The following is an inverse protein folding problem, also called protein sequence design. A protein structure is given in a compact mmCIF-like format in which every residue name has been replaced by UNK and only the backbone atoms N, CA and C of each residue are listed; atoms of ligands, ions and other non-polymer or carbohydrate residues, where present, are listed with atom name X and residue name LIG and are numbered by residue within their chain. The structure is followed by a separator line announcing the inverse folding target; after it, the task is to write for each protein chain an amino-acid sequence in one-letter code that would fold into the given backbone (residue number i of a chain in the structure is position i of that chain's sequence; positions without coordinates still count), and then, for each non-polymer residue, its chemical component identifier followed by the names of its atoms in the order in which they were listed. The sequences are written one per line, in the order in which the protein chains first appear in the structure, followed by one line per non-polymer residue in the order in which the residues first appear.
data_IF_746752274941
#
_entry.id   IF_746752274941
#
_cell.length_a   1.000
_cell.length_b   1.000
_cell.length_c   1.000
_cell.angle_alpha   90.00
_cell.angle_beta   90.00
_cell.angle_gamma   90.00
#
_symmetry.space_group_name_H-M   'P 1'
#
loop_
_entity.id
_entity.type
_entity.pdbx_description
1 polymer ?
#
# COMPACT_ATOMS: atom_id res chain seq x y z
N UNK A 1 -38.03 -58.84 38.29
CA UNK A 1 -38.21 -59.29 36.89
C UNK A 1 -37.89 -58.13 36.38
N UNK A 2 -37.51 -58.10 35.36
CA UNK A 2 -36.13 -57.83 35.01
C UNK A 2 -35.17 -57.15 34.33
N UNK A 3 -33.40 -57.15 34.46
CA UNK A 3 -32.67 -56.37 34.11
C UNK A 3 -32.68 -56.88 32.32
N UNK A 4 -32.24 -55.51 31.87
CA UNK A 4 -31.37 -55.86 30.43
C UNK A 4 -29.86 -54.51 30.51
N UNK A 5 -28.63 -54.64 30.49
CA UNK A 5 -27.53 -53.67 30.62
C UNK A 5 -27.45 -53.84 29.33
N UNK A 6 -26.13 -52.74 28.72
CA UNK A 6 -25.36 -52.80 27.63
C UNK A 6 -24.98 -52.73 26.26
N UNK A 7 -24.23 -52.04 25.67
CA UNK A 7 -22.89 -51.57 26.88
C UNK A 7 -21.88 -50.38 26.18
N UNK A 8 -21.09 -49.51 26.85
CA UNK A 8 -20.37 -48.90 26.68
C UNK A 8 -19.11 -49.30 25.52
N UNK A 9 -18.71 -48.65 24.64
CA UNK A 9 -17.62 -48.95 23.73
C UNK A 9 -16.30 -47.80 24.14
N UNK A 10 -15.41 -48.39 24.49
CA UNK A 10 -14.00 -47.53 24.90
C UNK A 10 -13.30 -48.29 23.57
N UNK A 11 -12.79 -46.32 23.19
CA UNK A 11 -11.68 -46.18 21.93
C UNK A 11 -10.22 -46.22 22.38
N UNK A 12 -9.82 -47.39 22.25
CA UNK A 12 -8.50 -47.51 22.16
C UNK A 12 -7.67 -46.89 21.58
N UNK A 13 -6.23 -46.10 22.19
CA UNK A 13 -5.22 -45.40 21.93
C UNK A 13 -4.57 -46.50 20.66
N UNK A 14 -4.33 -46.06 19.80
CA UNK A 14 -3.50 -46.75 18.46
C UNK A 14 -2.03 -46.04 19.09
N UNK A 15 -1.08 -46.64 19.43
CA UNK A 15 0.26 -45.94 19.25
C UNK A 15 0.64 -46.36 17.71
N UNK A 16 1.73 -45.33 16.98
CA UNK A 16 1.58 -45.75 15.57
C UNK A 16 3.14 -45.90 15.63
N UNK A 17 4.14 -46.83 14.90
CA UNK A 17 5.20 -47.50 15.04
C UNK A 17 5.92 -46.13 14.45
N UNK A 18 7.16 -45.92 15.17
CA UNK A 18 8.33 -45.38 14.62
C UNK A 18 8.89 -46.49 13.49
N UNK A 19 9.22 -46.33 12.37
CA UNK A 19 10.38 -46.97 11.53
C UNK A 19 10.47 -46.45 9.83
N UNK A 20 11.93 -45.84 9.82
CA UNK A 20 12.19 -45.82 8.26
C UNK A 20 11.93 -44.29 7.94
N UNK A 21 12.62 -43.88 7.38
CA UNK A 21 13.08 -43.53 6.23
C UNK A 21 14.45 -42.62 6.11
N UNK A 22 15.12 -42.87 5.65
CA UNK A 22 16.36 -42.92 4.93
C UNK A 22 16.91 -41.06 5.11
N UNK A 23 18.38 -40.93 5.57
CA UNK A 23 19.54 -40.36 5.47
C UNK A 23 19.66 -39.54 4.01
N UNK A 24 19.62 -37.81 3.89
CA UNK A 24 19.59 -37.71 2.92
C UNK A 24 20.88 -36.30 3.31
N UNK A 25 21.71 -36.17 3.30
CA UNK A 25 22.79 -35.35 4.18
C UNK A 25 22.49 -33.58 4.15
N UNK A 26 22.88 -32.74 4.92
CA UNK A 26 23.47 -31.52 5.19
C UNK A 26 23.82 -30.86 4.05
N UNK A 27 23.93 -29.31 3.30
CA UNK A 27 24.54 -28.53 4.03
C UNK A 27 23.23 -26.81 4.00
N UNK A 28 23.81 -26.62 5.43
CA UNK A 28 23.36 -25.42 6.42
C UNK A 28 22.55 -25.21 6.72
N UNK A 29 23.71 -25.35 8.47
CA UNK A 29 22.78 -25.22 9.66
C UNK A 29 22.00 -23.90 9.61
N UNK A 30 20.62 -23.86 9.28
CA UNK A 30 19.64 -23.32 9.79
C UNK A 30 19.64 -23.81 11.36
N UNK A 31 20.06 -22.27 12.33
CA UNK A 31 19.53 -21.92 13.36
C UNK A 31 18.38 -22.07 13.74
N UNK A 32 17.79 -23.26 14.73
CA UNK A 32 16.51 -23.67 15.14
C UNK A 32 16.32 -23.43 16.13
N UNK A 33 16.49 -22.49 16.47
CA UNK A 33 16.43 -22.20 17.91
C UNK A 33 14.78 -21.45 17.52
N UNK A 34 13.47 -21.19 18.25
CA UNK A 34 12.25 -20.67 18.18
C UNK A 34 12.54 -19.57 18.50
N UNK A 35 12.11 -18.92 17.46
CA UNK A 35 12.30 -17.59 17.63
C UNK A 35 11.23 -16.98 18.66
N UNK A 36 12.35 -16.03 19.88
CA UNK A 36 11.15 -15.83 20.89
C UNK A 36 10.04 -14.99 20.53
N UNK A 37 8.76 -14.66 21.29
CA UNK A 37 7.78 -14.26 20.84
C UNK A 37 8.34 -12.47 21.63
N UNK A 38 7.76 -11.39 20.41
CA UNK A 38 7.90 -9.94 20.72
C UNK A 38 7.90 -9.94 22.26
N UNK A 39 6.82 -10.22 23.01
CA UNK A 39 6.99 -10.20 24.76
C UNK A 39 7.36 -10.80 24.87
N UNK A 40 8.40 -11.69 24.69
CA UNK A 40 9.12 -12.20 25.99
C UNK A 40 10.73 -11.48 25.69
N UNK A 41 10.88 -10.42 25.12
CA UNK A 41 12.40 -9.87 24.58
C UNK A 41 12.70 -9.02 25.86
N UNK A 42 13.83 -9.10 26.03
CA UNK A 42 14.48 -8.17 27.22
C UNK A 42 14.05 -6.77 27.16
N UNK A 43 14.30 -6.02 25.60
CA UNK A 43 13.73 -4.72 25.71
C UNK A 43 12.08 -4.41 25.77
N UNK A 44 11.24 -5.30 25.48
CA UNK A 44 10.32 -5.42 25.50
C UNK A 44 9.35 -5.34 27.03
N UNK A 45 10.13 -6.47 27.61
CA UNK A 45 10.06 -6.78 29.63
C UNK A 45 10.70 -5.36 29.93
N UNK A 46 11.78 -4.79 29.81
CA UNK A 46 12.06 -3.55 30.41
C UNK A 46 11.02 -2.46 29.81
N UNK A 47 10.56 -2.35 28.50
CA UNK A 47 9.68 -1.41 28.45
C UNK A 47 8.02 -1.32 29.09
N UNK A 48 7.82 -2.50 29.81
CA UNK A 48 6.79 -3.10 30.44
C UNK A 48 6.95 -3.04 32.05
N UNK A 49 7.94 -3.41 32.38
CA UNK A 49 8.58 -2.48 33.92
C UNK A 49 8.30 -0.99 33.45
N UNK A 50 9.11 -0.41 32.68
CA UNK A 50 8.96 0.83 33.06
C UNK A 50 7.29 1.39 32.98
N UNK A 51 6.69 1.12 32.03
CA UNK A 51 5.12 1.03 32.05
C UNK A 51 4.41 1.59 33.41
N UNK A 52 4.90 -0.38 34.18
CA UNK A 52 4.49 -0.31 35.62
C UNK A 52 5.01 0.74 36.78
N UNK A 53 5.91 1.50 35.77
CA UNK A 53 6.85 1.47 37.22
C UNK A 53 6.09 3.09 37.67
N UNK A 54 6.01 4.06 36.21
CA UNK A 54 6.13 5.20 35.97
C UNK A 54 5.57 5.63 34.76
N UNK A 55 5.69 4.91 33.23
CA UNK A 55 5.36 5.16 32.09
C UNK A 55 3.78 5.55 32.23
N UNK A 56 3.07 4.59 32.88
CA UNK A 56 1.48 4.88 32.80
C UNK A 56 1.19 6.18 33.27
N UNK A 57 1.80 6.71 34.26
CA UNK A 57 1.25 7.67 35.44
C UNK A 57 2.25 9.30 34.33
N UNK A 58 2.58 8.84 33.60
CA UNK A 58 3.26 10.13 32.84
C UNK A 58 2.10 11.31 32.16
N UNK A 59 2.23 12.55 32.64
CA UNK A 59 0.98 13.43 32.48
C UNK A 59 1.75 14.55 31.45
N UNK A 60 0.87 14.29 29.93
CA UNK A 60 1.45 15.34 28.85
C UNK A 60 1.91 16.73 29.41
N UNK A 61 0.69 17.39 30.16
CA UNK A 61 0.83 19.13 31.03
C UNK A 61 2.06 18.63 31.62
N UNK A 62 2.39 18.03 32.36
CA UNK A 62 3.71 18.01 33.54
C UNK A 62 4.84 18.36 32.85
N UNK A 63 5.17 17.14 31.42
CA UNK A 63 5.95 17.22 30.78
C UNK A 63 6.24 18.45 29.98
N UNK A 64 5.08 18.78 29.44
CA UNK A 64 5.41 20.01 29.15
C UNK A 64 5.74 21.48 30.05
N UNK A 65 5.48 21.27 30.88
CA UNK A 65 5.50 22.57 32.03
C UNK A 65 6.97 22.40 32.90
N UNK A 66 7.88 21.16 32.53
CA UNK A 66 8.75 20.47 33.39
C UNK A 66 10.15 21.03 32.43
N UNK A 67 10.06 20.49 31.50
CA UNK A 67 10.90 20.59 30.15
C UNK A 67 10.59 21.80 29.22
N UNK A 68 11.14 22.68 29.78
CA UNK A 68 10.97 24.22 28.21
C UNK A 68 11.30 23.35 27.33
N UNK A 69 12.49 22.77 26.91
CA UNK A 69 13.15 22.31 25.68
C UNK A 69 12.55 21.08 24.67
N UNK A 70 11.23 20.78 25.35
CA UNK A 70 10.77 19.41 25.02
C UNK A 70 9.93 19.30 23.55
N UNK A 71 9.76 20.33 23.32
CA UNK A 71 9.08 20.52 21.78
C UNK A 71 10.32 20.71 21.13
N UNK A 72 11.67 21.09 20.79
CA UNK A 72 12.89 20.38 20.52
C UNK A 72 13.31 19.42 20.45
N UNK A 73 13.32 18.81 21.79
CA UNK A 73 13.84 17.45 21.90
C UNK A 73 12.98 16.26 21.44
N UNK A 74 11.36 16.84 20.99
CA UNK A 74 10.50 15.73 20.75
C UNK A 74 10.15 15.98 19.41
N UNK A 75 10.84 16.93 18.25
CA UNK A 75 10.43 17.27 17.56
C UNK A 75 11.34 16.72 16.16
N UNK A 76 11.16 16.44 15.32
CA UNK A 76 11.92 16.29 13.82
C UNK A 76 11.58 17.50 12.85
N UNK A 77 12.57 18.15 12.15
CA UNK A 77 12.52 18.97 10.89
C UNK A 77 13.07 17.96 10.01
N UNK A 78 12.54 17.53 9.21
CA UNK A 78 13.01 17.37 7.94
C UNK A 78 12.49 18.10 6.79
N UNK A 79 13.74 18.58 6.28
CA UNK A 79 13.82 19.71 5.43
C UNK A 79 13.58 19.19 3.67
N UNK A 80 12.44 19.28 3.18
CA UNK A 80 12.60 18.58 1.51
C UNK A 80 13.55 19.42 0.85
N UNK A 81 13.53 19.23 -0.48
CA UNK A 81 14.35 19.68 -1.16
C UNK A 81 13.75 20.84 -1.74
N UNK A 82 12.55 21.11 -1.74
CA UNK A 82 12.32 22.26 -2.58
C UNK A 82 10.76 23.33 -1.97
N UNK A 83 10.02 22.01 -1.02
CA UNK A 83 8.54 22.55 -0.36
C UNK A 83 8.67 22.76 1.20
N UNK A 84 9.77 23.10 1.48
CA UNK A 84 10.00 23.87 2.89
C UNK A 84 10.20 22.33 3.76
N UNK A 85 10.17 22.35 5.06
CA UNK A 85 10.19 21.46 6.35
C UNK A 85 8.91 20.70 6.29
N UNK A 86 8.82 19.50 6.61
CA UNK A 86 7.51 18.25 6.91
C UNK A 86 8.58 18.32 8.41
N UNK A 87 7.46 19.03 9.24
CA UNK A 87 7.85 19.14 10.97
C UNK A 87 6.98 18.21 11.69
N UNK A 88 7.49 17.13 12.24
CA UNK A 88 7.26 16.12 12.86
C UNK A 88 7.08 16.04 14.56
N UNK A 89 5.91 16.94 15.07
CA UNK A 89 6.21 17.17 16.58
C UNK A 89 5.21 16.19 17.22
N UNK A 90 6.04 15.57 18.15
CA UNK A 90 5.35 13.93 18.99
C UNK A 90 5.94 14.33 20.55
N UNK A 91 5.86 15.88 20.77
CA UNK A 91 6.03 16.24 22.22
C UNK A 91 5.31 16.15 23.23
N UNK A 92 4.07 16.43 22.36
CA UNK A 92 2.75 16.08 22.68
C UNK A 92 1.84 14.86 23.36
N UNK A 93 2.90 13.99 23.64
CA UNK A 93 3.16 12.17 23.81
C UNK A 93 3.37 11.87 25.40
N UNK A 94 3.00 10.59 25.72
CA UNK A 94 3.35 10.27 26.96
C UNK A 94 4.45 9.54 27.17
N UNK A 95 5.34 10.66 26.51
CA UNK A 95 6.46 9.32 26.38
C UNK A 95 7.67 10.45 27.22
N UNK A 96 8.73 9.95 27.69
CA UNK A 96 10.07 10.91 28.30
C UNK A 96 11.09 9.99 27.45
N UNK A 97 12.30 10.70 27.77
CA UNK A 97 13.62 10.07 27.07
C UNK A 97 13.85 9.02 27.46
N UNK A 98 13.45 8.65 28.78
CA UNK A 98 13.95 7.19 28.83
C UNK A 98 12.27 5.94 27.92
N UNK A 99 11.51 6.64 27.69
CA UNK A 99 10.53 6.10 27.23
C UNK A 99 10.89 5.43 25.61
N UNK A 100 11.29 6.68 25.00
CA UNK A 100 12.12 6.56 23.52
C UNK A 100 12.88 6.70 23.36
N UNK A 101 14.22 5.69 24.31
CA UNK A 101 15.34 5.18 24.47
C UNK A 101 15.00 3.64 24.62
N UNK A 102 14.04 2.97 25.31
CA UNK A 102 13.45 2.00 25.44
C UNK A 102 13.12 1.34 24.03
N UNK A 103 12.17 2.26 23.63
CA UNK A 103 11.29 1.98 22.27
C UNK A 103 12.62 1.99 20.85
N UNK A 104 13.28 2.75 20.77
CA UNK A 104 14.55 2.27 20.17
C UNK A 104 15.31 1.02 20.65
N UNK A 105 15.26 0.66 21.46
CA UNK A 105 16.11 -0.40 21.96
C UNK A 105 15.31 -1.66 21.43
N UNK A 106 13.93 -1.39 21.78
CA UNK A 106 12.78 -2.38 21.21
C UNK A 106 13.09 -2.80 19.57
N UNK A 107 13.34 -1.75 18.74
CA UNK A 107 13.20 -1.49 17.11
C UNK A 107 14.84 -2.45 17.07
N UNK A 108 15.90 -2.00 17.93
CA UNK A 108 17.30 -2.77 17.10
C UNK A 108 17.13 -3.98 17.75
N UNK A 109 16.44 -4.27 18.84
CA UNK A 109 16.45 -6.22 19.01
C UNK A 109 15.62 -6.84 17.85
N UNK A 110 14.43 -6.30 17.53
CA UNK A 110 13.86 -6.63 16.55
C UNK A 110 13.91 -6.63 15.16
N UNK A 111 14.99 -6.13 15.07
CA UNK A 111 16.67 -5.83 13.65
C UNK A 111 15.39 -5.35 12.12
N UNK A 112 14.89 -3.74 13.12
CA UNK A 112 14.17 -3.21 12.18
C UNK A 112 15.06 -2.72 10.99
N UNK A 113 15.88 -2.81 11.13
CA UNK A 113 17.11 -1.76 10.03
C UNK A 113 17.05 -3.32 9.28
N UNK A 114 17.74 -4.56 9.63
CA UNK A 114 17.80 -5.70 8.76
C UNK A 114 16.64 -6.07 8.10
N UNK A 115 15.72 -5.43 8.55
CA UNK A 115 13.97 -6.55 7.53
C UNK A 115 13.92 -5.02 6.51
N UNK A 116 14.36 -3.81 6.80
CA UNK A 116 14.07 -2.49 6.19
C UNK A 116 15.12 -2.65 5.03
N UNK A 117 16.09 -3.02 4.99
CA UNK A 117 17.62 -3.23 4.21
C UNK A 117 16.86 -4.73 3.16
N UNK A 118 16.57 -5.97 3.75
CA UNK A 118 16.12 -7.16 3.00
C UNK A 118 14.82 -6.16 2.01
N UNK A 119 13.60 -5.85 2.51
CA UNK A 119 12.65 -5.18 1.54
C UNK A 119 13.43 -4.56 0.36
N UNK A 120 14.18 -3.26 0.79
CA UNK A 120 15.22 -2.21 -0.03
C UNK A 120 15.69 -3.19 -0.69
N UNK A 121 16.20 -4.20 -0.51
CA UNK A 121 17.32 -5.17 -1.66
C UNK A 121 16.61 -6.33 -2.15
N UNK A 122 14.65 -6.25 -2.13
CA UNK A 122 14.38 -6.97 -2.76
C UNK A 122 14.00 -8.48 -2.74
N UNK A 123 14.58 -8.48 -1.07
CA UNK A 123 14.03 -10.22 -0.50
C UNK A 123 12.34 -10.05 -0.31
N UNK A 124 12.31 -11.76 -0.41
CA UNK A 124 10.67 -12.01 -0.42
C UNK A 124 10.52 -12.11 1.22
N UNK A 125 10.61 -11.04 1.71
CA UNK A 125 9.77 -10.76 2.84
C UNK A 125 8.35 -11.05 3.21
N UNK A 126 7.25 -11.15 2.09
CA UNK A 126 5.94 -12.06 2.04
C UNK A 126 6.40 -12.83 2.21
N UNK A 127 6.65 -13.58 3.50
CA UNK A 127 6.64 -15.08 3.65
C UNK A 127 6.10 -15.96 3.50
N UNK A 128 4.33 -15.67 3.53
CA UNK A 128 3.52 -15.99 3.08
C UNK A 128 2.81 -16.63 1.41
N UNK A 129 3.43 -15.40 1.28
CA UNK A 129 3.25 -15.87 -0.69
C UNK A 129 4.56 -16.11 -1.18
N UNK A 130 5.81 -16.16 -0.91
CA UNK A 130 7.03 -15.94 -1.37
C UNK A 130 7.10 -15.05 -2.37
N UNK A 131 6.86 -13.82 -1.87
CA UNK A 131 7.25 -12.79 -2.48
C UNK A 131 7.88 -11.31 -2.06
N UNK A 132 8.75 -10.79 -2.99
CA UNK A 132 9.04 -9.38 -2.67
C UNK A 132 8.49 -8.45 -2.28
N UNK A 133 8.55 -7.42 -2.02
CA UNK A 133 7.83 -6.03 -1.36
C UNK A 133 8.58 -5.05 -2.00
N UNK A 134 8.36 -4.52 -2.85
CA UNK A 134 9.44 -3.55 -3.61
C UNK A 134 8.54 -2.09 -4.27
N UNK A 135 7.52 -1.99 -3.78
CA UNK A 135 7.23 -0.64 -4.37
C UNK A 135 7.27 0.85 -4.24
N UNK A 136 9.19 0.71 -3.39
CA UNK A 136 9.78 1.13 -3.74
C UNK A 136 10.67 1.68 -4.88
N UNK A 137 10.52 0.65 -5.80
CA UNK A 137 11.04 0.31 -7.00
C UNK A 137 10.34 1.57 -7.99
N UNK A 138 9.07 1.59 -7.95
CA UNK A 138 7.96 2.17 -8.85
C UNK A 138 8.06 4.03 -8.41
N UNK A 139 8.92 4.40 -7.68
CA UNK A 139 9.42 5.63 -7.44
C UNK A 139 10.96 5.91 -7.20
N UNK A 140 11.58 5.27 -7.39
CA UNK A 140 13.20 5.08 -7.22
C UNK A 140 13.91 6.04 -8.08
N UNK A 141 14.24 7.32 -8.29
CA UNK A 141 14.46 8.40 -9.02
C UNK A 141 15.83 8.49 -9.22
N UNK A 142 16.89 7.67 -8.65
CA UNK A 142 18.41 7.34 -8.61
C UNK A 142 18.16 6.10 -9.79
N UNK A 143 17.26 5.76 -10.08
CA UNK A 143 17.50 4.11 -11.40
C UNK A 143 18.90 3.51 -11.07
N UNK A 144 19.03 3.66 -9.55
CA UNK A 144 20.00 2.40 -8.89
C UNK A 144 19.18 1.47 -9.12
N UNK A 145 20.25 -0.31 -9.59
CA UNK A 145 19.45 -1.30 -9.84
C UNK A 145 18.89 -2.03 -8.39
N UNK A 146 17.51 -2.18 -8.66
CA UNK A 146 16.64 -2.98 -7.45
C UNK A 146 16.54 -4.46 -8.20
N UNK A 147 17.00 -5.28 -7.71
CA UNK A 147 16.99 -6.75 -7.78
C UNK A 147 15.62 -7.44 -7.52
N UNK A 148 14.86 -8.26 -8.22
CA UNK A 148 13.91 -9.10 -7.49
C UNK A 148 14.63 -10.98 -8.63
N UNK A 149 15.04 -11.29 -8.05
CA UNK A 149 15.30 -13.00 -8.31
C UNK A 149 16.78 -12.10 -9.39
N UNK A 150 17.08 -11.82 -9.14
CA UNK A 150 18.56 -11.67 -10.08
C UNK A 150 18.42 -10.99 -10.82
N UNK A 151 17.53 -10.23 -11.33
CA UNK A 151 16.95 -9.26 -12.65
C UNK A 151 16.31 -7.89 -12.01
N UNK A 152 17.46 -6.58 -12.05
CA UNK A 152 16.79 -5.58 -12.40
C UNK A 152 15.56 -4.97 -12.91
N UNK A 153 14.72 -4.21 -11.75
CA UNK A 153 13.46 -4.03 -12.19
C UNK A 153 13.58 -3.27 -12.64
N UNK A 154 14.25 -2.00 -12.86
CA UNK A 154 14.21 -0.23 -13.05
C UNK A 154 13.86 -0.31 -14.69
N UNK A 155 14.85 -1.09 -15.57
CA UNK A 155 14.30 -1.04 -16.60
C UNK A 155 12.53 -1.01 -17.32
N UNK A 156 12.19 -1.95 -16.58
CA UNK A 156 10.65 -2.40 -16.81
C UNK A 156 9.33 -1.27 -16.68
N UNK A 157 10.26 -0.89 -15.12
CA UNK A 157 9.23 0.28 -14.03
C UNK A 157 9.44 1.80 -15.56
N UNK A 158 10.70 2.22 -15.51
CA UNK A 158 10.58 3.44 -16.51
C UNK A 158 10.05 3.14 -17.92
N UNK A 159 9.93 2.10 -18.42
CA UNK A 159 9.46 1.48 -19.95
C UNK A 159 7.87 1.92 -19.56
N UNK A 160 6.86 1.36 -18.09
CA UNK A 160 5.81 1.92 -18.00
C UNK A 160 5.43 3.44 -17.63
N UNK A 161 6.49 4.10 -16.91
CA UNK A 161 6.08 5.64 -16.60
C UNK A 161 6.98 6.10 -18.19
N UNK A 162 7.32 5.64 -19.02
CA UNK A 162 7.77 6.07 -20.54
C UNK A 162 6.69 6.27 -21.38
N UNK A 163 5.81 4.77 -21.35
CA UNK A 163 4.31 4.29 -21.50
C UNK A 163 3.12 5.35 -21.15
N UNK A 164 2.88 5.71 -19.94
CA UNK A 164 1.95 6.36 -18.95
C UNK A 164 2.36 8.34 -19.64
N UNK A 165 3.77 8.22 -19.66
CA UNK A 165 3.92 9.80 -20.07
C UNK A 165 3.17 9.88 -21.53
N UNK A 166 3.63 8.93 -22.35
CA UNK A 166 3.28 9.53 -24.14
C UNK A 166 1.63 9.35 -23.89
N UNK A 167 0.77 8.54 -23.34
CA UNK A 167 -0.60 8.36 -23.43
C UNK A 167 -0.95 9.67 -22.42
N UNK A 168 -0.34 9.97 -21.06
CA UNK A 168 -0.86 10.99 -20.45
C UNK A 168 -1.01 12.60 -21.25
N UNK A 169 0.11 12.89 -22.56
CA UNK A 169 0.33 13.66 -22.50
C UNK A 169 -0.43 13.68 -24.46
N UNK A 170 -0.94 12.47 -24.58
CA UNK A 170 -2.34 12.16 -26.08
C UNK A 170 -3.45 12.45 -25.48
N UNK A 171 -3.37 12.84 -24.53
CA UNK A 171 -4.89 12.61 -23.74
C UNK A 171 -4.99 14.09 -23.40
N UNK A 172 -4.00 14.85 -22.56
CA UNK A 172 -4.41 15.74 -22.07
C UNK A 172 -3.76 17.21 -23.31
N UNK A 173 -3.31 16.99 -24.27
CA UNK A 173 -3.16 17.42 -25.62
C UNK A 173 -4.21 17.47 -26.28
N UNK A 174 -5.18 16.69 -26.53
CA UNK A 174 -6.59 15.76 -27.40
C UNK A 174 -6.23 15.62 -28.56
N UNK A 175 -4.64 14.88 -28.50
CA UNK A 175 -4.18 14.40 -29.62
C UNK A 175 -4.69 13.06 -29.92
N UNK A 176 -5.22 11.89 -28.21
CA UNK A 176 -6.29 11.17 -28.24
C UNK A 176 -7.45 11.98 -28.28
N UNK A 177 -8.24 10.96 -29.44
CA UNK A 177 -9.68 11.43 -30.05
C UNK A 177 -10.67 10.31 -29.54
N UNK A 178 -11.58 10.42 -29.16
CA UNK A 178 -12.65 9.63 -28.80
C UNK A 178 -13.56 8.64 -30.81
N UNK A 179 -14.52 8.17 -30.60
CA UNK A 179 -14.34 7.36 -31.71
C UNK A 179 -15.28 8.33 -32.69
N UNK A 180 -15.63 9.09 -32.39
CA UNK A 180 -16.49 10.26 -32.89
C UNK A 180 -15.49 12.04 -33.42
N UNK A 181 -13.75 11.41 -33.02
CA UNK A 181 -13.11 12.48 -33.12
C UNK A 181 -12.74 13.56 -32.32
N UNK A 182 -13.77 13.63 -31.41
CA UNK A 182 -13.47 14.86 -30.16
C UNK A 182 -12.70 14.31 -29.02
N UNK A 183 -12.17 15.00 -28.37
CA UNK A 183 -11.03 15.30 -27.05
C UNK A 183 -12.19 14.78 -26.44
N UNK A 184 -11.27 13.70 -25.33
CA UNK A 184 -11.51 13.12 -24.01
C UNK A 184 -11.79 14.31 -22.91
N UNK A 185 -13.22 14.48 -22.10
CA UNK A 185 -13.38 15.29 -21.28
C UNK A 185 -13.59 14.45 -19.74
N UNK A 186 -13.67 13.42 -19.80
CA UNK A 186 -14.00 12.48 -18.57
C UNK A 186 -13.26 11.61 -19.04
N UNK A 187 -12.48 11.02 -17.15
CA UNK A 187 -11.80 9.94 -17.35
C UNK A 187 -12.95 8.84 -16.34
N UNK A 188 -13.18 7.26 -16.20
CA UNK A 188 -13.57 6.57 -15.29
C UNK A 188 -12.88 5.68 -14.86
N UNK A 189 -11.90 6.12 -13.66
CA UNK A 189 -11.41 4.80 -12.97
C UNK A 189 -12.30 3.42 -12.44
N UNK A 190 -12.69 2.49 -13.00
CA UNK A 190 -13.04 1.05 -12.71
C UNK A 190 -11.85 0.67 -11.86
N UNK A 191 -12.27 0.45 -10.74
CA UNK A 191 -11.55 -0.21 -9.66
C UNK A 191 -11.61 -0.41 -8.41
N UNK A 192 -11.24 -1.29 -7.20
CA UNK A 192 -11.90 -1.64 -6.10
C UNK A 192 -10.30 -1.30 -5.10
N UNK A 193 -10.48 -1.45 -3.99
CA UNK A 193 -9.76 -0.90 -2.86
C UNK A 193 -8.57 -0.08 -3.24
N UNK A 194 -7.22 -1.17 -3.34
CA UNK A 194 -6.11 -0.47 -3.73
C UNK A 194 -6.03 -0.06 -5.18
N UNK A 195 -7.40 -0.49 -5.95
CA UNK A 195 -6.93 0.22 -7.68
C UNK A 195 -7.65 1.62 -7.28
N UNK A 196 -8.63 1.96 -6.53
CA UNK A 196 -9.28 3.04 -6.26
C UNK A 196 -9.10 4.41 -5.38
N UNK A 197 -8.81 3.44 -4.12
CA UNK A 197 -8.26 4.44 -2.73
C UNK A 197 -7.23 5.19 -2.76
N UNK A 198 -5.94 4.60 -3.58
CA UNK A 198 -4.96 5.58 -3.64
C UNK A 198 -4.94 6.90 -4.73
N UNK A 199 -5.57 6.22 -5.98
CA UNK A 199 -5.92 7.02 -7.17
C UNK A 199 -6.74 8.50 -6.72
N UNK A 200 -7.97 7.62 -5.81
CA UNK A 200 -9.10 8.36 -5.53
C UNK A 200 -8.58 9.95 -4.68
N UNK A 201 -8.13 9.42 -3.75
CA UNK A 201 -7.08 10.33 -2.40
C UNK A 201 -5.97 11.64 -3.23
N UNK A 202 -5.09 10.59 -4.05
CA UNK A 202 -4.18 11.58 -4.51
C UNK A 202 -4.88 13.05 -5.69
N UNK A 203 -5.77 12.13 -6.35
CA UNK A 203 -6.52 13.41 -7.58
C UNK A 203 -7.52 14.04 -6.22
N UNK A 204 -7.96 13.72 -5.40
CA UNK A 204 -8.56 14.77 -4.46
C UNK A 204 -7.84 15.88 -3.67
N UNK A 205 -6.54 15.27 -3.34
CA UNK A 205 -5.55 15.65 -2.58
C UNK A 205 -4.58 17.14 -3.13
N UNK A 206 -4.59 16.59 -4.60
CA UNK A 206 -3.67 17.07 -5.56
C UNK A 206 -4.80 18.29 -6.99
N UNK A 207 -6.29 18.34 -6.31
CA UNK A 207 -7.14 19.10 -7.21
C UNK A 207 -6.98 20.45 -7.53
N UNK A 208 -5.93 21.48 -7.14
CA UNK A 208 -5.32 22.68 -7.62
C UNK A 208 -4.60 22.39 -8.71
N UNK A 209 -3.90 21.02 -9.00
CA UNK A 209 -3.13 20.79 -10.34
C UNK A 209 -3.63 20.20 -11.50
N UNK A 210 -5.13 20.22 -11.13
CA UNK A 210 -5.74 19.45 -12.48
C UNK A 210 -5.51 20.52 -13.79
N UNK A 211 -5.49 19.34 -15.02
CA UNK A 211 -5.09 19.43 -16.14
C UNK A 211 -6.41 19.81 -17.12
N UNK A 212 -7.64 19.62 -16.69
CA UNK A 212 -9.02 20.10 -17.53
C UNK A 212 -9.54 18.77 -17.64
N UNK A 213 -9.66 17.64 -16.92
CA UNK A 213 -10.39 16.66 -17.31
C UNK A 213 -11.18 16.35 -15.74
N UNK A 214 -12.15 15.63 -16.09
CA UNK A 214 -12.71 15.77 -15.08
C UNK A 214 -12.86 13.80 -14.55
N UNK A 215 -12.47 13.51 -13.65
CA UNK A 215 -12.42 12.31 -12.85
C UNK A 215 -13.48 11.80 -12.04
N UNK A 216 -14.09 10.32 -12.75
CA UNK A 216 -14.82 9.78 -11.63
C UNK A 216 -14.22 8.93 -11.27
N UNK A 217 -14.32 7.99 -10.04
CA UNK A 217 -14.05 6.36 -9.65
C UNK A 217 -15.38 5.67 -9.44
N UNK A 218 -15.53 4.78 -9.62
CA UNK A 218 -16.03 3.54 -9.61
C UNK A 218 -15.87 2.00 -9.36
N UNK A 219 -16.01 2.30 -8.11
CA UNK A 219 -15.65 0.91 -7.34
C UNK A 219 -16.75 -0.28 -6.15
N UNK A 220 -17.16 0.52 -5.92
CA UNK A 220 -18.80 -0.06 -5.26
C UNK A 220 -19.39 -1.18 -6.57
N UNK A 221 -19.46 -2.61 -6.30
CA UNK A 221 -20.47 -3.72 -7.67
C UNK A 221 -22.15 -2.92 -7.39
N UNK A 222 -22.66 -1.96 -6.75
CA UNK A 222 -23.61 -1.84 -6.38
C UNK A 222 -23.71 -0.76 -7.46
N UNK A 223 -24.81 -1.26 -8.53
CA UNK A 223 -25.09 -0.38 -9.86
C UNK A 223 -25.46 0.85 -9.83
N UNK A 224 -25.72 1.62 -8.65
CA UNK A 224 -26.11 2.74 -8.53
C UNK A 224 -24.76 3.61 -8.86
N UNK A 225 -23.70 3.06 -8.08
CA UNK A 225 -22.65 3.94 -8.40
C UNK A 225 -22.15 4.10 -9.72
N UNK A 226 -22.08 3.23 -10.67
CA UNK A 226 -21.80 3.16 -12.23
C UNK A 226 -22.84 3.95 -12.65
N UNK A 227 -24.35 3.57 -12.30
CA UNK A 227 -25.49 4.09 -12.93
C UNK A 227 -25.33 5.92 -12.49
N UNK A 228 -24.76 6.18 -11.79
CA UNK A 228 -24.68 7.79 -11.01
C UNK A 228 -23.59 8.52 -12.11
N UNK A 229 -22.20 8.05 -12.10
CA UNK A 229 -21.29 8.56 -13.08
C UNK A 229 -22.00 8.38 -14.74
N UNK A 230 -22.36 7.27 -14.95
CA UNK A 230 -22.87 7.43 -16.94
C UNK A 230 -23.82 8.40 -16.88
N UNK A 231 -24.85 8.71 -15.75
CA UNK A 231 -25.72 9.97 -16.17
C UNK A 231 -24.80 11.35 -16.47
N UNK A 232 -23.94 11.23 -16.02
CA UNK A 232 -22.56 13.02 -16.30
C UNK A 232 -21.89 12.81 -17.41
N UNK A 233 -21.66 12.11 -18.05
CA UNK A 233 -20.63 12.28 -18.73
C UNK A 233 -21.10 11.36 -20.37
N UNK A 234 -20.51 11.98 -21.46
CA UNK A 234 -21.02 11.53 -22.71
C UNK A 234 -19.92 9.89 -23.47
N UNK A 235 -20.39 9.36 -24.35
CA UNK A 235 -19.89 8.34 -24.53
C UNK A 235 -18.89 8.29 -25.47
N UNK A 236 -19.27 9.58 -26.22
CA UNK A 236 -18.05 10.24 -27.39
C UNK A 236 -16.65 10.76 -26.58
N UNK A 237 -16.67 11.06 -25.42
CA UNK A 237 -15.79 12.11 -24.75
C UNK A 237 -15.05 11.12 -23.17
N UNK A 238 -15.86 10.24 -23.29
CA UNK A 238 -15.10 9.16 -21.45
C UNK A 238 -14.37 8.43 -22.08
N UNK A 239 -12.99 8.60 -21.53
CA UNK A 239 -11.94 7.37 -21.62
C UNK A 239 -12.41 6.54 -20.00
N UNK A 240 -12.31 4.99 -20.49
CA UNK A 240 -12.49 3.96 -19.19
C UNK A 240 -11.09 3.67 -19.17
N UNK A 241 -11.01 3.65 -17.39
CA UNK A 241 -9.43 3.24 -16.91
C UNK A 241 -9.99 1.54 -16.35
N UNK A 242 -9.75 0.55 -16.87
CA UNK A 242 -9.63 -0.53 -15.85
C UNK A 242 -8.80 -1.03 -15.14
N UNK A 243 -8.69 -1.10 -13.74
CA UNK A 243 -7.66 -0.93 -13.21
C UNK A 243 -8.14 -2.54 -12.07
N UNK A 244 -7.25 -3.48 -12.64
CA UNK A 244 -7.19 -4.84 -11.83
C UNK A 244 -6.06 -5.90 -12.72
N UNK A 245 -5.19 -6.27 -11.08
CA UNK A 245 -4.11 -7.10 -11.18
C UNK A 245 -4.75 -7.99 -12.17
N UNK A 246 -5.22 -8.87 -11.82
CA UNK A 246 -5.74 -10.34 -12.42
C UNK A 246 -6.66 -10.28 -13.59
N UNK A 247 -7.73 -8.99 -13.78
CA UNK A 247 -8.14 -8.65 -14.83
C UNK A 247 -9.78 -10.34 -14.51
N UNK A 248 -9.48 -10.42 -13.18
CA UNK A 248 -10.71 -11.11 -12.52
C UNK A 248 -11.99 -10.60 -11.27
N UNK A 249 -11.49 -9.26 -10.56
CA UNK A 249 -11.75 -8.80 -9.68
C UNK A 249 -13.35 -9.17 -10.29
N UNK A 250 -14.51 -9.74 -9.19
CA UNK A 250 -15.58 -9.71 -9.71
C UNK A 250 -16.58 -8.06 -9.99
N UNK A 251 -15.93 -7.39 -8.79
CA UNK A 251 -16.80 -5.97 -8.41
C UNK A 251 -16.05 -4.95 -9.86
N UNK A 252 -14.68 -5.44 -10.05
CA UNK A 252 -14.23 -4.54 -11.01
C UNK A 252 -14.60 -5.29 -12.60
N UNK A 253 -14.76 -6.23 -13.27
CA UNK A 253 -15.41 -6.95 -14.19
C UNK A 253 -16.67 -6.59 -14.03
N UNK A 254 -17.95 -6.84 -13.64
CA UNK A 254 -18.86 -6.58 -13.61
C UNK A 254 -19.36 -5.00 -13.59
N UNK A 255 -18.39 -4.04 -13.18
CA UNK A 255 -18.74 -2.38 -13.70
C UNK A 255 -18.21 -2.35 -15.27
N UNK A 256 -16.73 -2.57 -15.49
CA UNK A 256 -16.37 -2.65 -16.87
C UNK A 256 -17.47 -3.22 -17.67
N UNK A 257 -17.30 -4.35 -17.77
CA UNK A 257 -18.43 -5.21 -18.53
C UNK A 257 -19.60 -4.30 -18.28
N UNK A 258 -20.46 -3.83 -17.64
CA UNK A 258 -21.58 -2.55 -17.48
C UNK A 258 -21.03 -1.21 -18.15
N UNK A 259 -20.05 -1.28 -18.18
CA UNK A 259 -19.41 0.19 -18.58
C UNK A 259 -19.88 -0.05 -20.51
N UNK A 260 -18.86 -0.77 -20.46
CA UNK A 260 -18.65 -1.10 -22.26
C UNK A 260 -20.01 -1.70 -22.64
N UNK A 261 -21.25 -1.86 -22.01
CA UNK A 261 -22.04 -2.51 -22.60
C UNK A 261 -23.23 -0.75 -22.70
N UNK A 262 -23.08 0.15 -22.12
CA UNK A 262 -23.25 1.26 -22.37
C UNK A 262 -22.86 1.90 -23.36
N UNK A 263 -21.36 2.03 -23.20
CA UNK A 263 -20.77 2.74 -24.33
C UNK A 263 -20.94 1.91 -25.79
N UNK A 264 -21.35 0.95 -26.54
CA UNK A 264 -21.15 0.57 -27.36
C UNK A 264 -22.81 0.10 -27.80
N UNK A 265 -23.63 0.55 -26.65
CA UNK A 265 -25.15 1.00 -27.10
C UNK A 265 -25.28 2.77 -28.08
N UNK A 266 -24.08 3.02 -28.06
CA UNK A 266 -23.86 4.32 -28.05
C UNK A 266 -23.20 4.47 -29.07
N UNK A 267 -21.77 4.19 -29.70
CA UNK A 267 -20.89 3.65 -30.25
C UNK A 267 -21.28 2.81 -31.38
N UNK A 268 -22.17 1.99 -31.02
CA UNK A 268 -23.01 0.83 -32.46
C UNK A 268 -21.45 0.71 -32.79
N UNK A 269 -20.04 0.29 -32.39
CA UNK A 269 -19.28 -0.02 -33.48
C UNK A 269 -18.27 -0.48 -32.39
N UNK A 270 -18.12 -1.67 -32.27
CA UNK A 270 -16.99 -2.59 -31.09
C UNK A 270 -15.58 -2.39 -31.24
N UNK A 271 -15.18 -1.61 -32.75
CA UNK A 271 -13.60 -1.17 -32.62
C UNK A 271 -13.43 0.01 -31.82
N UNK A 272 -14.85 0.64 -31.64
CA UNK A 272 -14.35 1.80 -30.77
C UNK A 272 -14.05 2.03 -28.99
N UNK A 273 -13.91 0.65 -28.62
CA UNK A 273 -13.50 0.00 -27.82
C UNK A 273 -12.51 -0.14 -27.61
N UNK A 274 -10.93 0.14 -28.15
CA UNK A 274 -9.63 0.23 -28.55
C UNK A 274 -9.19 1.92 -27.88
N UNK A 275 -10.16 2.97 -28.35
CA UNK A 275 -10.35 4.38 -27.86
C UNK A 275 -10.70 4.92 -26.79
N UNK A 276 -11.57 4.05 -25.79
CA UNK A 276 -12.19 4.37 -25.04
C UNK A 276 -12.06 3.28 -23.58
N UNK A 277 -11.17 2.78 -23.76
CA UNK A 277 -10.91 1.56 -22.91
C UNK A 277 -9.18 1.61 -22.77
N UNK A 278 -8.64 1.65 -21.81
CA UNK A 278 -7.69 0.93 -21.48
C UNK A 278 -7.29 0.30 -20.19
N UNK A 279 -6.67 -1.23 -20.01
CA UNK A 279 -6.26 -1.71 -18.96
C UNK A 279 -4.99 -1.08 -18.10
N UNK A 280 -5.30 -1.58 -16.86
CA UNK A 280 -3.61 -1.60 -15.77
C UNK A 280 -4.32 -2.85 -15.49
N UNK A 281 -3.36 -3.69 -15.95
CA UNK A 281 -3.53 -5.47 -15.66
C UNK A 281 -2.05 -6.13 -15.73
N UNK A 282 -1.77 -7.05 -15.76
CA UNK A 282 -1.02 -8.81 -15.92
C UNK A 282 -1.02 -9.72 -16.62
N UNK A 283 -2.66 -9.40 -17.18
CA UNK A 283 -3.59 -10.53 -17.84
C UNK A 283 -3.90 -10.13 -19.71
N UNK A 284 -2.73 -9.91 -20.34
CA UNK A 284 -3.07 -9.67 -21.62
C UNK A 284 -3.83 -10.62 -21.96
N UNK A 285 -4.24 -11.42 -22.02
CA UNK A 285 -4.85 -12.54 -22.67
C UNK A 285 -7.03 -11.96 -22.38
N UNK A 286 -6.41 -11.60 -21.19
CA UNK A 286 -8.28 -11.09 -20.56
C UNK A 286 -8.46 -9.53 -21.09
N UNK A 287 -7.20 -8.90 -21.24
CA UNK A 287 -7.49 -7.13 -21.66
C UNK A 287 -7.82 -7.44 -23.25
N UNK A 288 -7.43 -8.45 -24.16
CA UNK A 288 -7.03 -8.55 -25.25
C UNK A 288 -8.89 -8.95 -25.69
N UNK A 289 -9.32 -10.39 -24.78
CA UNK A 289 -10.54 -11.09 -25.05
C UNK A 289 -11.83 -9.77 -24.86
N UNK A 290 -11.35 -8.89 -23.80
CA UNK A 290 -11.97 -7.83 -23.03
C UNK A 290 -12.12 -6.24 -24.43
N UNK A 291 -11.54 -6.35 -25.58
CA UNK A 291 -11.44 -5.98 -26.88
C UNK A 291 -10.45 -4.55 -26.48
N UNK A 292 -9.71 -4.05 -25.23
CA UNK A 292 -8.87 -3.01 -25.22
C UNK A 292 -7.57 -4.07 -25.97
N UNK A 293 -6.65 -2.89 -26.58
CA UNK A 293 -5.73 -2.74 -27.21
C UNK A 293 -4.25 -3.22 -26.17
N UNK A 294 -4.26 -3.68 -26.37
CA UNK A 294 -3.04 -4.47 -25.83
C UNK A 294 -1.97 -3.17 -25.66
N UNK A 295 -1.56 -2.66 -26.77
CA UNK A 295 -0.72 -1.12 -26.71
C UNK A 295 -1.62 -0.30 -25.76
N UNK A 296 -2.51 -0.44 -25.08
CA UNK A 296 -3.06 0.35 -23.93
C UNK A 296 -3.38 -0.47 -22.49
N UNK A 297 -2.66 -1.32 -22.68
CA UNK A 297 -2.19 -2.27 -21.63
C UNK A 297 -1.01 -1.62 -20.73
N UNK A 298 -0.87 -0.96 -19.60
CA UNK A 298 -0.54 -0.66 -18.92
C UNK A 298 -0.20 -1.77 -17.51
N UNK A 299 1.53 -2.44 -17.54
CA UNK A 299 1.76 -3.45 -16.79
C UNK A 299 2.38 -3.30 -15.32
N UNK A 300 2.00 -4.05 -14.26
CA UNK A 300 2.84 -3.78 -13.31
C UNK A 300 3.29 -4.76 -12.42
N UNK A 301 3.81 -5.12 -10.89
CA UNK A 301 4.41 -6.35 -10.98
C UNK A 301 3.36 -7.22 -9.80
N UNK A 302 3.69 -8.29 -9.72
CA UNK A 302 3.48 -9.27 -8.39
C UNK A 302 3.73 -8.67 -7.27
N UNK A 303 5.48 -8.10 -6.66
CA UNK A 303 5.41 -7.72 -5.79
C UNK A 303 5.20 -6.41 -5.51
N UNK A 304 4.11 -5.36 -5.71
CA UNK A 304 3.41 -4.70 -5.91
C UNK A 304 2.28 -4.98 -5.22
N UNK A 305 1.91 -4.50 -3.84
CA UNK A 305 0.45 -5.02 -3.21
C UNK A 305 -0.47 -3.61 -3.52
N UNK A 306 -1.49 -4.23 -3.35
CA UNK A 306 -2.52 -3.44 -4.25
C UNK A 306 -2.37 -2.09 -3.31
N UNK A 307 -2.67 -2.27 -2.16
CA UNK A 307 -2.51 -1.18 -0.73
C UNK A 307 -1.08 0.16 -1.17
N UNK A 308 -0.13 -0.67 -1.50
CA UNK A 308 1.13 0.30 -2.15
C UNK A 308 1.41 0.52 -3.54
N UNK A 309 0.09 0.66 -4.44
CA UNK A 309 0.04 0.40 -5.73
C UNK A 309 -0.04 1.91 -6.71
N UNK A 310 -0.66 3.12 -6.12
CA UNK A 310 -0.94 4.00 -6.96
C UNK A 310 0.54 4.84 -7.71
N UNK A 311 1.68 4.28 -7.41
CA UNK A 311 3.02 4.75 -8.07
C UNK A 311 3.26 3.67 -9.36
N UNK A 312 2.42 2.91 -9.16
CA UNK A 312 2.48 2.13 -10.46
C UNK A 312 1.80 2.70 -11.64
N UNK A 313 1.07 1.66 -12.68
CA UNK A 313 0.72 1.96 -13.68
C UNK A 313 -0.67 2.37 -12.97
N UNK A 314 -1.44 1.47 -11.63
CA UNK A 314 -2.45 2.39 -11.12
C UNK A 314 -2.60 3.60 -11.03
N UNK A 315 -1.79 4.71 -10.90
CA UNK A 315 -1.31 6.09 -10.67
C UNK A 315 -1.78 7.00 -12.12
N UNK A 316 -2.25 5.94 -12.82
CA UNK A 316 -2.60 6.51 -14.58
C UNK A 316 -3.50 7.66 -14.79
N UNK A 317 -4.66 7.31 -13.53
CA UNK A 317 -6.03 8.54 -13.45
C UNK A 317 -4.97 9.88 -12.52
N UNK A 318 -4.22 9.35 -11.52
CA UNK A 318 -3.41 10.76 -10.96
C UNK A 318 -2.71 11.28 -12.35
N UNK A 319 -1.91 10.70 -13.05
CA UNK A 319 -1.19 11.27 -14.39
C UNK A 319 -1.79 12.07 -15.11
N UNK A 320 -3.16 11.55 -15.38
CA UNK A 320 -4.17 12.21 -16.66
C UNK A 320 -4.81 13.43 -15.66
N UNK A 321 -4.97 13.62 -14.58
CA UNK A 321 -5.54 14.71 -13.66
C UNK A 321 -4.57 15.59 -13.70
N UNK A 322 -3.58 15.65 -13.37
CA UNK A 322 -2.44 16.63 -13.11
C UNK A 322 -1.38 16.67 -14.03
N UNK A 323 -1.40 15.67 -14.99
CA UNK A 323 -0.37 15.78 -15.85
C UNK A 323 1.10 14.97 -15.67
N UNK A 324 1.52 14.54 -16.42
CA UNK A 324 2.77 13.40 -16.02
C UNK A 324 3.63 14.00 -15.49
N UNK A 325 4.37 15.46 -15.44
CA UNK A 325 5.33 16.08 -15.00
C UNK A 325 4.87 16.26 -13.59
N UNK A 326 4.04 16.51 -13.17
CA UNK A 326 3.46 16.55 -11.45
C UNK A 326 3.46 15.13 -10.96
N UNK A 327 3.19 14.44 -11.71
CA UNK A 327 2.78 12.72 -11.36
C UNK A 327 4.34 12.71 -10.65
N UNK A 328 5.74 13.04 -11.78
CA UNK A 328 6.94 12.52 -11.44
C UNK A 328 7.24 13.36 -10.13
N UNK A 329 6.73 14.49 -10.09
CA UNK A 329 7.57 15.32 -8.64
C UNK A 329 6.61 14.51 -6.92
N UNK A 330 5.51 13.83 -7.58
CA UNK A 330 4.80 13.19 -6.48
C UNK A 330 5.63 11.72 -6.07
N UNK A 331 6.19 11.30 -7.19
CA UNK A 331 7.46 9.90 -7.02
C UNK A 331 8.50 10.36 -6.80
N UNK A 332 9.11 11.47 -6.92
CA UNK A 332 10.39 12.29 -6.49
C UNK A 332 10.10 12.56 -4.95
N UNK A 333 8.62 13.03 -4.16
CA UNK A 333 8.77 13.31 -2.80
C UNK A 333 8.43 11.72 -2.26
N UNK A 334 7.95 10.78 -2.80
CA UNK A 334 8.02 9.55 -2.20
C UNK A 334 9.29 9.55 -1.97
N UNK A 335 10.14 9.16 -2.70
CA UNK A 335 11.75 8.67 -3.18
C UNK A 335 12.48 9.39 -2.35
N UNK A 336 12.17 10.35 -1.88
CA UNK A 336 13.02 11.05 -0.92
C UNK A 336 12.56 10.90 0.69
N UNK A 337 11.19 10.55 0.94
CA UNK A 337 11.04 10.17 2.20
C UNK A 337 11.47 8.23 2.09
N UNK A 338 11.66 7.57 1.21
CA UNK A 338 12.20 6.51 1.17
C UNK A 338 13.88 6.12 1.19
N UNK A 339 14.49 7.29 0.67
CA UNK A 339 15.89 7.79 1.43
C UNK A 339 16.41 8.15 2.59
N UNK A 340 14.95 9.08 3.02
CA UNK A 340 15.24 9.28 4.53
C UNK A 340 15.15 7.55 5.17
N UNK A 341 13.92 7.33 5.00
CA UNK A 341 13.94 6.01 5.95
C UNK A 341 14.94 4.72 5.67
N UNK A 342 15.83 5.04 4.91
CA UNK A 342 17.23 4.05 4.65
C UNK A 342 17.67 4.82 5.37
N UNK A 343 18.54 6.27 5.19
CA UNK A 343 19.77 6.77 5.86
C UNK A 343 19.34 7.40 7.02
N UNK A 344 18.74 7.56 7.94
CA UNK A 344 18.21 7.97 8.93
C UNK A 344 18.59 7.18 9.95
N UNK A 345 19.43 7.51 10.96
CA UNK A 345 19.11 6.69 12.60
C UNK A 345 17.85 6.57 12.87
N UNK A 346 17.98 5.48 13.51
CA UNK A 346 16.33 5.04 14.05
C UNK A 346 15.64 6.22 14.88
N UNK A 347 16.82 7.15 15.51
CA UNK A 347 16.41 8.02 16.08
C UNK A 347 16.27 9.18 15.76
N UNK A 348 16.56 9.40 14.47
CA UNK A 348 16.22 10.81 13.40
C UNK A 348 15.17 10.26 12.52
N UNK A 349 14.75 8.98 12.34
CA UNK A 349 13.99 8.37 11.38
C UNK A 349 12.44 8.90 11.69
N UNK A 350 11.95 9.31 11.16
CA UNK A 350 10.28 9.82 11.06
C UNK A 350 9.63 8.86 11.28
N UNK A 351 9.32 7.87 10.43
CA UNK A 351 8.15 7.04 9.92
C UNK A 351 8.39 5.83 11.28
N UNK A 352 9.83 5.74 11.51
CA UNK A 352 10.34 4.82 12.81
C UNK A 352 9.46 5.52 13.95
N UNK A 353 9.85 6.67 14.18
CA UNK A 353 9.31 7.42 15.42
C UNK A 353 7.86 6.91 15.64
N UNK A 354 6.81 7.57 14.56
CA UNK A 354 5.94 6.60 14.50
C UNK A 354 5.15 5.59 14.38
N UNK A 355 6.11 5.07 14.19
CA UNK A 355 5.47 3.37 14.36
C UNK A 355 5.89 3.33 15.84
N UNK A 356 6.98 3.72 16.10
CA UNK A 356 7.10 3.25 17.51
C UNK A 356 6.20 3.74 18.86
N UNK A 357 5.89 4.66 18.30
CA UNK A 357 4.67 5.48 19.25
C UNK A 357 3.30 5.15 18.88
N UNK A 358 2.94 4.60 17.89
CA UNK A 358 1.89 3.10 17.46
C UNK A 358 2.12 2.19 18.67
N UNK A 359 2.75 1.70 18.49
CA UNK A 359 3.53 0.34 19.09
C UNK A 359 3.26 0.89 20.96
N UNK A 360 4.04 1.61 21.29
CA UNK A 360 3.59 2.56 22.49
C UNK A 360 2.19 2.39 23.18
N UNK A 361 1.26 3.02 22.25
CA UNK A 361 0.33 3.29 22.78
C UNK A 361 -1.13 2.07 22.80
N UNK A 362 -0.55 1.58 21.32
CA UNK A 362 -1.66 0.14 21.38
C UNK A 362 -1.10 -1.03 21.99
N UNK A 363 0.13 -1.27 22.42
CA UNK A 363 0.51 -2.18 23.60
C UNK A 363 0.62 -2.33 25.05
N UNK A 364 0.90 -0.96 25.14
CA UNK A 364 1.28 -0.88 26.29
C UNK A 364 0.08 -0.24 27.13
N UNK A 365 -0.51 1.05 25.96
CA UNK A 365 -1.88 1.83 27.11
C UNK A 365 -2.96 1.39 26.16
N UNK A 366 -3.05 -0.09 25.70
CA UNK A 366 -4.42 -0.59 25.20
C UNK A 366 -5.22 0.57 24.09
N UNK A 367 -4.54 1.59 23.72
CA UNK A 367 -5.56 2.21 22.86
C UNK A 367 -5.62 1.33 21.18
N UNK A 368 -6.72 0.84 21.16
CA UNK A 368 -7.42 0.38 20.03
C UNK A 368 -7.51 0.98 18.60
N UNK A 369 -7.33 2.44 18.83
CA UNK A 369 -7.60 3.60 17.50
C UNK A 369 -6.92 4.30 17.65
N UNK A 370 -6.68 4.69 16.07
CA UNK A 370 -5.44 5.46 15.77
C UNK A 370 -6.61 6.61 14.65
N UNK A 371 -6.78 8.24 15.60
CA UNK A 371 -7.45 9.34 14.59
C UNK A 371 -6.37 9.73 13.18
N UNK A 372 -6.93 9.81 12.38
CA UNK A 372 -6.09 10.48 10.93
C UNK A 372 -7.27 11.80 10.67
N UNK A 373 -6.44 12.83 11.29
CA UNK A 373 -7.28 14.02 11.28
C UNK A 373 -6.69 15.38 10.28
N UNK A 374 -6.34 15.48 8.91
CA UNK A 374 -5.30 15.86 8.31
C UNK A 374 -6.62 17.40 8.29
N UNK A 375 -5.92 18.63 8.72
CA UNK A 375 -6.37 20.06 8.41
C UNK A 375 -6.22 20.70 7.07
N UNK A 376 -7.07 19.95 5.90
CA UNK A 376 -6.76 20.39 4.88
C UNK A 376 -7.80 19.59 3.94
N UNK A 377 -8.79 20.28 3.71
CA UNK A 377 -10.59 19.23 2.85
C UNK A 377 -9.87 18.94 1.73
N UNK A 378 -8.75 19.56 0.69
CA UNK A 378 -8.44 18.62 -0.61
C UNK A 378 -8.00 17.12 0.52
N UNK A 379 -7.57 16.88 1.63
CA UNK A 379 -7.28 15.42 1.94
C UNK A 379 -8.78 14.50 2.83
N UNK A 380 -9.69 15.37 2.64
CA UNK A 380 -10.91 14.41 2.99
C UNK A 380 -10.84 12.91 2.76
N UNK A 381 -10.03 12.46 1.34
CA UNK A 381 -9.71 11.04 1.14
C UNK A 381 -8.72 10.46 1.75
N UNK A 382 -7.76 11.00 2.78
CA UNK A 382 -6.64 10.47 3.05
C UNK A 382 -7.03 9.88 4.29
N UNK A 383 -7.55 9.67 4.85
CA UNK A 383 -8.11 8.84 6.11
C UNK A 383 -8.58 7.20 5.71
N UNK A 384 -9.17 7.47 4.75
CA UNK A 384 -9.76 6.04 3.62
C UNK A 384 -8.83 5.23 3.38
N UNK A 385 -7.57 5.61 2.50
CA UNK A 385 -6.73 5.44 2.00
C UNK A 385 -6.13 4.83 3.10
N UNK A 386 -5.49 5.24 4.29
CA UNK A 386 -4.78 5.04 5.10
C UNK A 386 -5.08 3.67 5.91
N UNK A 387 -6.19 3.77 5.93
CA UNK A 387 -7.58 2.77 6.49
C UNK A 387 -7.00 1.49 6.19
N UNK A 388 -7.21 1.62 4.74
CA UNK A 388 -6.67 0.06 3.47
C UNK A 388 -5.14 0.02 4.30
N UNK A 389 -4.39 0.95 3.97
CA UNK A 389 -2.85 0.53 4.84
C UNK A 389 -2.45 0.20 5.77
N UNK A 390 -3.10 0.54 6.80
CA UNK A 390 -2.98 0.41 8.01
C UNK A 390 -3.51 -1.02 8.40
N UNK A 391 -4.96 -1.06 8.62
CA UNK A 391 -5.32 -2.26 8.80
C UNK A 391 -5.43 -3.13 7.93
N UNK A 392 -5.16 -3.37 6.72
CA UNK A 392 -5.10 -5.07 5.74
C UNK A 392 -3.93 -5.30 5.77
N UNK A 393 -2.78 -4.47 6.10
CA UNK A 393 -1.62 -5.00 6.72
C UNK A 393 -1.19 -5.22 7.73
N UNK A 394 -1.36 -4.94 8.86
CA UNK A 394 -1.57 -5.18 10.23
C UNK A 394 -2.61 -5.99 11.33
N UNK A 395 -3.61 -5.72 10.42
CA UNK A 395 -4.90 -6.70 11.29
C UNK A 395 -4.53 -8.11 11.14
N UNK A 396 -3.45 -8.56 11.64
CA UNK A 396 -2.83 -9.89 11.56
C UNK A 396 -3.36 -10.87 12.71
N UNK A 397 -3.36 -11.91 13.22
CA UNK A 397 -3.53 -13.11 14.14
C UNK A 397 -2.21 -13.88 14.62
N UNK A 398 -1.83 -14.46 13.50
CA UNK A 398 -0.93 -15.14 13.04
C UNK A 398 0.17 -15.18 12.53
N UNK A 399 1.21 -15.54 13.32
CA UNK A 399 2.81 -15.16 13.02
C UNK A 399 3.58 -16.29 12.04
N UNK A 400 3.56 -15.95 10.84
CA UNK A 400 4.51 -17.21 9.79
C UNK A 400 6.03 -17.53 10.60
N UNK A 401 6.35 -17.81 11.50
CA UNK A 401 8.24 -17.69 11.38
C UNK A 401 8.57 -18.74 10.47
N UNK A 402 9.32 -17.64 10.19
CA UNK A 402 10.85 -18.12 9.35
C UNK A 402 11.88 -18.69 9.94
N UNK A 403 12.16 -19.89 9.33
CA UNK A 403 13.45 -20.56 10.20
C UNK A 403 14.60 -19.10 10.57
#
# INVERSE_FOLDING_TARGET
MATTKCPATGMRCRKRNQAGLNTFGSPGDTDMSPKEFLTCLPSWKALQDYYNNCGKDLVIKKLLSEDQGRFENFSLKLPTPQDGDILIDYSKNRVDKQTMQLLFNLAKECQVEQMRNAMFSGQKINFTEDRAVLHIALRNRSNCPLLVDGKDVMPEVNSVLDHMKAFTNDVISGNWKGYTGQKITDVVNIGIGGSDLGPLMVTEALKPYNKGLTLHFVSNIDGTHLAEVLKKICPETVLFIIASKTFTTQETITNATSAKTWFLDAAKDPSAVAKHFVALSTNEAKVKDFGIDTANMFGFWDWVGGRYSLWSAIGLSISLSIGFDNFVQLLEGAHWMDKHFTSAPLEKNGPVILALLGIWYNNFFGAETQALLPYDQYLHRFAAYFQQGDMESNGKLSIKRVP
#
